data_IF_483555116853
#
_entry.id   IF_483555116853
#
_cell.length_a   1.000
_cell.length_b   1.000
_cell.length_c   1.000
_cell.angle_alpha   90.00
_cell.angle_beta   90.00
_cell.angle_gamma   90.00
#
_symmetry.space_group_name_H-M   'P 1'
#
loop_
_entity.id
_entity.type
_entity.pdbx_description
1 polymer ?
#
# COMPACT_ATOMS: atom_id res chain seq x y z
N UNK A 1 -10.26 -13.24 -2.61
CA UNK A 1 -11.04 -12.78 -3.76
C UNK A 1 -10.52 -11.15 -3.94
N UNK A 2 -10.59 -10.69 -4.84
CA UNK A 2 -10.53 -9.12 -5.34
C UNK A 2 -12.67 -8.60 -5.37
N UNK A 3 -12.13 -7.33 -4.83
CA UNK A 3 -13.46 -6.84 -4.93
C UNK A 3 -13.47 -6.03 -6.57
N UNK A 4 -14.25 -5.76 -7.50
CA UNK A 4 -13.78 -6.00 -8.49
C UNK A 4 -14.78 -4.70 -9.19
N UNK A 5 -14.73 -3.11 -9.39
CA UNK A 5 -15.58 -2.51 -10.04
C UNK A 5 -14.85 -2.08 -11.46
N UNK A 6 -15.97 -1.87 -12.68
CA UNK A 6 -15.22 -1.73 -13.70
C UNK A 6 -15.90 -0.91 -14.41
N UNK A 7 -15.16 -0.07 -15.34
CA UNK A 7 -16.03 1.19 -16.02
C UNK A 7 -15.34 1.09 -17.42
N UNK A 8 -15.98 1.51 -18.24
CA UNK A 8 -15.71 1.47 -19.92
C UNK A 8 -15.35 2.81 -20.45
N UNK A 9 -15.28 4.03 -19.77
CA UNK A 9 -15.10 5.51 -19.87
C UNK A 9 -14.30 5.95 -18.91
N UNK A 10 -13.46 6.64 -19.90
CA UNK A 10 -12.26 7.17 -19.22
C UNK A 10 -12.50 8.13 -18.08
N UNK A 11 -13.28 9.26 -18.65
CA UNK A 11 -13.99 10.09 -17.53
C UNK A 11 -14.49 9.66 -16.29
N UNK A 12 -15.44 8.86 -16.31
CA UNK A 12 -15.97 7.87 -15.54
C UNK A 12 -15.00 7.18 -14.30
N UNK A 13 -13.83 6.41 -15.11
CA UNK A 13 -12.85 5.67 -14.48
C UNK A 13 -12.25 6.62 -13.37
N UNK A 14 -11.64 7.59 -14.17
CA UNK A 14 -11.19 8.93 -12.95
C UNK A 14 -11.78 9.25 -11.83
N UNK A 15 -12.80 9.36 -11.97
CA UNK A 15 -13.93 9.68 -10.61
C UNK A 15 -13.95 7.94 -9.90
N UNK A 16 -14.14 7.50 -10.57
CA UNK A 16 -13.97 5.81 -9.65
C UNK A 16 -13.34 5.39 -8.69
N UNK A 17 -11.93 5.39 -9.51
CA UNK A 17 -10.70 5.81 -8.86
C UNK A 17 -10.81 6.74 -7.13
N UNK A 18 -11.01 8.29 -8.08
CA UNK A 18 -10.94 8.65 -6.93
C UNK A 18 -11.85 8.70 -5.42
N UNK A 19 -12.98 8.32 -5.80
CA UNK A 19 -14.13 7.98 -4.90
C UNK A 19 -13.90 6.57 -4.38
N UNK A 20 -13.53 5.71 -4.79
CA UNK A 20 -13.56 4.21 -4.16
C UNK A 20 -12.38 4.11 -3.67
N UNK A 21 -11.23 4.62 -3.92
CA UNK A 21 -9.93 4.64 -3.48
C UNK A 21 -9.38 3.05 -3.78
N UNK A 22 -8.97 2.54 -4.84
CA UNK A 22 -9.00 1.09 -5.31
C UNK A 22 -7.31 0.72 -4.94
N UNK A 23 -7.24 -1.06 -4.55
CA UNK A 23 -6.04 -1.48 -4.10
C UNK A 23 -5.34 -1.50 -5.73
N UNK A 24 -5.96 -1.48 -6.83
CA UNK A 24 -4.54 -1.53 -7.74
C UNK A 24 -6.12 -1.29 -9.11
N UNK A 25 -5.35 -0.39 -9.89
CA UNK A 25 -6.33 0.03 -11.15
C UNK A 25 -5.82 -0.74 -12.38
N UNK A 26 -6.37 -1.44 -12.86
CA UNK A 26 -5.86 -2.22 -14.31
C UNK A 26 -6.66 -1.35 -15.58
N UNK A 27 -5.62 -0.71 -16.54
CA UNK A 27 -6.67 0.34 -17.32
C UNK A 27 -6.11 -0.53 -18.83
N UNK A 28 -7.22 -0.35 -19.84
CA UNK A 28 -6.53 -0.76 -20.90
C UNK A 28 -6.04 0.77 -22.23
N UNK A 29 -5.33 0.16 -22.81
CA UNK A 29 -4.11 1.11 -23.57
C UNK A 29 -5.25 1.74 -24.64
N UNK A 30 -6.04 1.03 -24.84
CA UNK A 30 -7.16 1.78 -26.10
C UNK A 30 -8.48 1.71 -25.64
N UNK A 31 -8.83 2.89 -25.81
CA UNK A 31 -10.08 3.14 -24.54
C UNK A 31 -10.88 4.41 -25.85
N UNK A 32 -11.78 4.52 -25.51
CA UNK A 32 -12.85 4.87 -26.90
C UNK A 32 -12.66 6.78 -26.80
N UNK A 33 -12.47 7.41 -25.58
CA UNK A 33 -12.48 8.76 -25.39
C UNK A 33 -10.87 9.28 -25.46
N UNK A 34 -10.33 8.66 -24.33
CA UNK A 34 -8.92 9.33 -24.24
C UNK A 34 -8.16 7.83 -24.12
N UNK A 35 -6.93 7.72 -24.51
CA UNK A 35 -5.91 6.03 -23.94
C UNK A 35 -5.57 6.05 -22.46
N UNK A 36 -5.57 4.70 -22.04
CA UNK A 36 -5.45 5.19 -20.72
C UNK A 36 -3.83 5.56 -20.69
N UNK A 37 -2.76 5.42 -21.84
CA UNK A 37 -1.24 5.64 -21.29
C UNK A 37 -1.69 7.25 -20.88
N UNK A 38 -2.16 8.45 -21.94
CA UNK A 38 -2.65 9.56 -21.57
C UNK A 38 -3.41 9.97 -20.69
N UNK A 39 -4.30 8.62 -19.61
CA UNK A 39 -4.75 9.31 -18.55
C UNK A 39 -3.41 9.07 -16.96
N UNK A 40 -3.02 8.32 -17.47
CA UNK A 40 -1.16 8.08 -16.37
C UNK A 40 -1.25 9.16 -15.16
N UNK A 41 -0.81 10.45 -16.30
CA UNK A 41 -0.29 11.53 -15.41
C UNK A 41 -1.62 12.31 -14.82
N UNK A 42 -2.63 12.43 -15.45
CA UNK A 42 -3.97 12.99 -14.51
C UNK A 42 -4.40 12.00 -13.64
N UNK A 43 -4.03 10.83 -13.00
CA UNK A 43 -4.85 9.56 -12.40
C UNK A 43 -2.82 9.80 -10.98
N UNK A 44 -1.73 9.99 -11.96
CA UNK A 44 -0.60 10.45 -11.02
C UNK A 44 -0.58 11.74 -9.99
N UNK A 45 -1.25 12.98 -10.99
CA UNK A 45 -1.51 13.82 -9.83
C UNK A 45 -1.85 13.86 -8.96
N UNK A 46 -3.34 12.81 -8.73
CA UNK A 46 -4.29 13.08 -7.73
C UNK A 46 -4.01 11.85 -6.64
N UNK A 47 -3.48 10.22 -7.25
CA UNK A 47 -3.27 9.08 -7.10
C UNK A 47 -1.96 8.31 -6.91
N UNK A 48 -1.54 7.60 -6.08
CA UNK A 48 -0.66 6.45 -5.91
C UNK A 48 -0.78 5.17 -5.90
N UNK A 49 -2.21 5.35 -6.46
CA UNK A 49 -2.84 3.62 -6.80
C UNK A 49 -1.69 2.68 -7.63
N UNK A 50 -1.40 1.70 -7.12
CA UNK A 50 -0.88 1.13 -8.31
C UNK A 50 -1.45 0.72 -9.92
N UNK A 51 -1.06 1.27 -10.93
CA UNK A 51 -1.74 1.62 -11.73
C UNK A 51 -1.08 0.32 -13.19
N UNK A 52 -1.37 -0.72 -13.84
CA UNK A 52 -1.10 -1.85 -14.62
C UNK A 52 -1.77 -1.48 -15.90
N UNK A 53 -0.66 -0.87 -16.87
CA UNK A 53 -1.81 -1.26 -18.10
C UNK A 53 -2.17 -2.22 -18.77
N UNK A 54 -2.99 -2.49 -19.92
CA UNK A 54 -2.94 -3.81 -20.71
C UNK A 54 -2.86 -3.24 -22.18
N UNK A 55 -2.47 -4.08 -23.19
CA UNK A 55 -2.37 -3.80 -24.53
C UNK A 55 -1.94 -4.70 -25.48
N UNK A 56 -1.44 -3.96 -26.41
CA UNK A 56 -0.72 -4.60 -28.24
C UNK A 56 0.57 -4.88 -27.64
N UNK A 57 1.32 -4.65 -26.48
CA UNK A 57 2.65 -4.99 -26.49
C UNK A 57 3.64 -4.47 -27.04
N UNK A 58 3.59 -3.34 -28.20
CA UNK A 58 4.56 -2.75 -29.15
C UNK A 58 5.11 -2.15 -28.44
N UNK A 59 6.54 -1.83 -28.48
CA UNK A 59 7.64 -1.11 -28.04
C UNK A 59 7.44 0.44 -27.52
N UNK A 60 6.66 1.13 -28.33
CA UNK A 60 6.56 2.58 -28.61
C UNK A 60 5.31 2.69 -26.79
N UNK A 61 4.38 1.62 -26.95
CA UNK A 61 3.16 1.49 -26.26
C UNK A 61 3.93 1.06 -24.56
N UNK A 62 4.68 0.36 -24.69
CA UNK A 62 5.11 -0.38 -23.19
C UNK A 62 6.08 1.07 -22.45
N UNK A 63 7.02 1.14 -23.37
CA UNK A 63 8.04 2.39 -22.87
C UNK A 63 7.12 3.63 -22.25
N UNK A 64 6.22 4.08 -23.45
CA UNK A 64 5.30 4.83 -23.16
C UNK A 64 4.53 5.14 -21.77
N UNK A 65 3.60 3.77 -21.64
CA UNK A 65 3.20 3.67 -20.30
C UNK A 65 4.18 4.04 -19.37
N UNK A 66 5.22 3.10 -19.31
CA UNK A 66 6.08 3.07 -17.94
C UNK A 66 6.43 4.35 -17.76
N UNK A 67 7.05 5.19 -18.67
CA UNK A 67 7.52 6.58 -18.88
C UNK A 67 6.29 7.92 -18.08
N UNK A 68 5.08 7.44 -18.65
CA UNK A 68 3.78 8.18 -17.84
C UNK A 68 3.65 8.12 -16.50
N UNK A 69 4.16 6.65 -15.86
CA UNK A 69 3.85 5.89 -14.33
C UNK A 69 3.32 5.13 -14.39
N UNK A 70 3.15 4.05 -15.24
CA UNK A 70 2.58 3.29 -15.07
C UNK A 70 3.57 2.04 -14.43
N UNK A 71 2.87 1.24 -12.82
CA UNK A 71 3.73 0.71 -12.64
C UNK A 71 4.17 -0.99 -13.27
N UNK A 72 3.27 -1.27 -14.02
CA UNK A 72 3.40 -2.46 -14.89
C UNK A 72 2.58 -2.72 -16.46
N UNK A 73 2.87 -3.44 -17.17
CA UNK A 73 2.36 -3.36 -18.63
C UNK A 73 2.41 -5.04 -19.26
N UNK A 74 1.33 -5.22 -19.53
CA UNK A 74 0.84 -6.55 -19.73
C UNK A 74 0.63 -6.40 -21.07
N UNK A 75 0.92 -7.60 -21.85
CA UNK A 75 0.91 -7.43 -23.22
C UNK A 75 -0.54 -8.54 -23.56
N UNK A 76 -1.44 -8.02 -24.56
CA UNK A 76 -2.23 -9.06 -24.89
C UNK A 76 -2.16 -9.66 -25.96
N UNK A 77 -2.80 -10.85 -25.77
CA UNK A 77 -3.20 -11.79 -24.92
C UNK A 77 -2.87 -12.02 -23.72
N UNK A 78 -3.35 -11.84 -22.18
CA UNK A 78 -2.81 -11.89 -20.94
C UNK A 78 -3.45 -13.67 -20.45
N UNK A 79 -2.64 -14.28 -20.22
CA UNK A 79 -3.11 -15.84 -19.70
C UNK A 79 -3.43 -14.56 -18.26
N UNK A 80 -5.05 -15.41 -17.47
CA UNK A 80 -4.93 -14.96 -16.41
C UNK A 80 -4.62 -15.69 -14.74
N UNK A 81 -3.91 -16.85 -15.24
CA UNK A 81 -3.39 -17.13 -13.78
C UNK A 81 -1.87 -16.20 -13.62
N UNK A 82 -1.39 -15.72 -14.99
CA UNK A 82 -0.04 -14.89 -14.85
C UNK A 82 -0.29 -13.46 -14.41
N UNK A 83 -1.72 -13.05 -15.36
CA UNK A 83 -1.81 -11.65 -14.52
C UNK A 83 -1.98 -11.98 -13.01
N UNK A 84 -2.77 -12.92 -12.17
CA UNK A 84 -2.97 -12.84 -11.04
C UNK A 84 -1.66 -13.27 -9.92
N UNK A 85 -0.72 -13.80 -10.56
CA UNK A 85 0.56 -13.51 -10.41
C UNK A 85 1.56 -12.66 -10.27
N UNK A 86 1.68 -11.72 -11.23
CA UNK A 86 2.20 -10.43 -11.60
C UNK A 86 1.65 -9.03 -10.70
N UNK A 87 -0.06 -9.23 -10.78
CA UNK A 87 -0.82 -7.83 -9.79
C UNK A 87 -0.13 -8.71 -8.56
N UNK A 88 -0.21 -9.94 -8.24
CA UNK A 88 0.17 -10.08 -6.12
C UNK A 88 1.62 -9.47 -6.21
N UNK A 89 2.46 -10.09 -7.18
CA UNK A 89 3.94 -10.29 -6.71
C UNK A 89 4.36 -8.23 -6.76
N UNK A 90 3.64 -7.96 -7.49
CA UNK A 90 3.70 -5.97 -7.66
C UNK A 90 2.44 -5.41 -6.31
N UNK A 91 1.84 -5.89 -5.83
CA UNK A 91 1.20 -5.43 -4.84
C UNK A 91 1.71 -5.76 -3.23
N UNK A 92 2.83 -6.89 -3.74
CA UNK A 92 3.60 -7.65 -2.15
C UNK A 92 4.85 -6.67 -2.47
N UNK A 93 5.51 -6.11 -3.23
CA UNK A 93 6.53 -5.79 -3.49
C UNK A 93 6.10 -4.18 -3.22
N UNK A 94 4.96 -3.32 -3.20
CA UNK A 94 4.63 -2.33 -2.70
C UNK A 94 3.66 -2.10 -1.13
N UNK A 95 4.31 -3.78 -0.31
CA UNK A 95 3.62 -3.57 1.00
C UNK A 95 1.80 -4.07 0.96
N UNK A 96 1.71 -4.16 0.04
CA UNK A 96 0.10 -3.86 0.02
C UNK A 96 -0.77 -5.81 -0.49
N UNK A 97 0.47 -6.07 -0.47
CA UNK A 97 -0.07 -7.93 0.01
C UNK A 97 0.77 -8.41 0.46
N UNK A 98 0.34 -9.30 1.29
CA UNK A 98 1.16 -10.33 2.51
C UNK A 98 2.21 -11.25 1.44
N UNK A 99 3.13 -11.17 1.71
CA UNK A 99 4.40 -11.99 1.24
C UNK A 99 4.17 -13.07 2.09
N UNK A 100 3.83 -14.13 1.69
CA UNK A 100 3.03 -15.67 2.31
C UNK A 100 4.34 -16.02 3.07
N UNK A 101 5.33 -15.52 3.43
CA UNK A 101 6.43 -15.68 4.23
C UNK A 101 7.13 -15.15 5.15
N UNK A 102 6.30 -14.11 5.66
CA UNK A 102 6.87 -13.17 6.35
C UNK A 102 5.89 -13.72 8.13
N UNK A 103 6.92 -14.40 8.65
CA UNK A 103 6.44 -14.48 10.28
C UNK A 103 5.79 -13.54 10.71
N UNK A 104 4.32 -13.58 11.09
CA UNK A 104 3.82 -12.47 11.59
C UNK A 104 4.23 -12.27 13.10
N UNK A 105 5.21 -11.23 13.37
CA UNK A 105 5.74 -10.55 14.44
C UNK A 105 5.34 -11.10 15.71
N UNK A 106 5.54 -11.97 16.20
CA UNK A 106 4.73 -11.81 17.40
C UNK A 106 4.96 -10.83 18.50
N UNK A 107 3.23 -10.14 18.50
CA UNK A 107 3.49 -8.43 19.01
C UNK A 107 3.96 -8.27 20.46
N UNK A 108 3.82 -9.53 21.20
CA UNK A 108 3.83 -9.35 22.68
C UNK A 108 5.48 -9.19 22.96
N UNK A 109 5.85 -10.49 22.02
CA UNK A 109 7.90 -10.49 22.15
C UNK A 109 8.10 -9.01 21.84
N UNK A 110 7.50 -8.99 20.64
CA UNK A 110 7.97 -6.78 19.77
C UNK A 110 7.68 -6.19 20.82
N UNK A 111 6.67 -5.87 21.63
CA UNK A 111 6.68 -4.88 22.64
C UNK A 111 7.34 -5.49 23.69
N UNK A 112 7.99 -6.80 24.15
CA UNK A 112 8.58 -6.99 24.99
C UNK A 112 10.44 -6.03 25.14
N UNK A 113 10.16 -6.23 23.69
CA UNK A 113 11.44 -5.84 23.35
C UNK A 113 11.91 -4.24 23.18
N UNK A 114 10.92 -3.72 23.44
CA UNK A 114 10.78 -2.08 23.37
C UNK A 114 11.66 -1.84 24.68
N UNK A 115 11.95 -0.61 24.68
CA UNK A 115 12.85 0.07 25.73
C UNK A 115 11.93 0.57 26.95
N UNK A 116 11.94 0.20 28.20
CA UNK A 116 10.80 0.53 29.50
C UNK A 116 10.36 1.71 28.81
N UNK A 117 11.38 2.48 28.78
CA UNK A 117 11.47 4.10 28.56
C UNK A 117 10.35 4.47 27.25
N UNK A 118 9.89 3.60 26.34
CA UNK A 118 8.97 3.86 25.51
C UNK A 118 8.08 2.77 25.39
N UNK A 119 7.66 1.65 26.53
CA UNK A 119 7.05 1.14 26.82
C UNK A 119 6.01 1.89 27.78
N UNK A 120 6.39 2.34 29.06
CA UNK A 120 5.81 3.40 29.80
C UNK A 120 5.35 4.95 29.15
N UNK A 121 5.97 5.24 27.97
CA UNK A 121 5.53 6.44 27.63
C UNK A 121 4.29 6.62 26.37
N UNK A 122 3.97 5.52 25.88
CA UNK A 122 3.10 4.59 25.24
C UNK A 122 1.19 4.81 25.94
N UNK A 123 0.39 6.03 25.21
CA UNK A 123 -0.66 5.48 25.71
C UNK A 123 -1.66 4.04 25.35
N UNK A 124 -2.97 3.99 26.10
CA UNK A 124 -3.36 2.64 25.63
C UNK A 124 -3.67 3.02 24.01
N UNK A 125 -4.08 4.24 23.89
CA UNK A 125 -4.24 4.47 22.29
C UNK A 125 -3.17 4.16 21.56
N UNK A 126 -2.11 4.76 21.86
CA UNK A 126 -0.98 4.35 20.75
C UNK A 126 -0.45 3.16 20.79
N UNK A 127 -1.00 2.31 22.15
CA UNK A 127 -0.51 0.86 21.90
C UNK A 127 -1.24 0.17 20.86
N UNK A 128 -2.67 0.56 21.52
CA UNK A 128 -3.40 -0.39 20.46
C UNK A 128 -2.93 -0.07 19.02
N UNK A 129 -2.72 1.51 18.50
CA UNK A 129 -1.84 1.50 17.40
C UNK A 129 -1.20 0.96 17.00
N UNK A 130 0.36 0.96 17.40
CA UNK A 130 1.00 0.09 17.57
C UNK A 130 1.02 -1.49 17.45
N UNK A 131 0.12 -1.78 18.46
CA UNK A 131 0.04 -3.50 18.27
C UNK A 131 -0.65 -3.79 16.92
N UNK A 132 -1.90 -3.27 16.38
CA UNK A 132 -2.74 -2.95 15.01
C UNK A 132 -1.54 -3.22 13.83
N UNK A 133 -0.66 -2.18 13.89
CA UNK A 133 0.18 -1.80 12.75
C UNK A 133 1.07 -2.73 12.83
N UNK A 134 1.84 -3.12 13.99
CA UNK A 134 2.66 -4.50 14.32
C UNK A 134 2.21 -5.63 13.65
N UNK A 135 0.78 -6.26 13.82
CA UNK A 135 0.30 -7.34 13.60
C UNK A 135 0.65 -7.52 11.96
N UNK A 136 0.62 -5.99 11.00
CA UNK A 136 0.56 -6.21 10.09
C UNK A 136 1.86 -5.36 9.36
N UNK A 137 2.68 -5.68 9.78
CA UNK A 137 4.44 -5.17 9.97
C UNK A 137 4.69 -5.57 8.58
N UNK A 138 5.15 -4.32 8.19
CA UNK A 138 5.86 -4.46 6.58
C UNK A 138 4.30 -4.10 5.54
N UNK A 139 3.22 -3.78 6.18
CA UNK A 139 1.99 -3.86 5.60
C UNK A 139 1.36 -2.83 5.78
N UNK A 140 0.58 -2.16 4.57
CA UNK A 140 -0.10 -0.70 4.49
C UNK A 140 -1.36 -1.29 5.12
N UNK A 141 -1.48 -0.57 6.51
CA UNK A 141 -3.04 -0.34 6.87
C UNK A 141 -3.73 1.04 6.43
N UNK A 142 -5.25 0.24 6.57
CA UNK A 142 -5.78 1.78 5.94
C UNK A 142 -6.16 2.43 7.04
N UNK A 143 -6.68 3.86 6.61
CA UNK A 143 -7.24 4.77 7.61
C UNK A 143 -8.40 4.26 8.16
N UNK A 144 -9.37 4.35 7.43
CA UNK A 144 -10.64 3.17 7.84
C UNK A 144 -10.27 2.43 9.01
N UNK A 145 -9.93 1.37 8.53
CA UNK A 145 -9.36 0.15 8.85
C UNK A 145 -8.69 0.68 10.63
N UNK A 146 -7.98 1.55 11.05
CA UNK A 146 -7.24 1.65 11.89
C UNK A 146 -8.04 2.57 12.92
N UNK A 147 -8.76 2.69 12.26
CA UNK A 147 -9.56 4.04 13.06
C UNK A 147 -10.95 3.27 13.89
N UNK A 148 -11.63 1.84 13.00
CA UNK A 148 -12.45 1.20 13.63
C UNK A 148 -11.86 0.14 13.97
N UNK A 149 -10.41 -0.05 13.94
CA UNK A 149 -9.82 -1.17 15.11
C UNK A 149 -9.11 -0.86 16.50
N UNK A 150 -9.10 0.75 16.24
CA UNK A 150 -8.10 1.48 17.32
C UNK A 150 -9.55 2.44 18.68
N UNK A 151 -10.37 2.53 17.98
CA UNK A 151 -11.35 3.66 18.79
C UNK A 151 -13.19 2.63 18.76
N UNK A 152 -13.39 1.45 17.92
CA UNK A 152 -14.26 0.86 17.88
C UNK A 152 -15.31 1.81 16.53
N UNK A 153 -15.06 3.06 16.24
CA UNK A 153 -15.84 3.47 15.85
C UNK A 153 -15.34 4.32 14.67
N UNK A 154 -15.17 4.78 13.19
CA UNK A 154 -15.03 5.93 12.79
C UNK A 154 -14.86 7.43 13.96
N UNK A 155 -13.44 7.86 13.33
CA UNK A 155 -13.46 9.01 14.11
C UNK A 155 -12.26 9.79 12.90
N UNK A 156 -12.39 11.42 13.43
CA UNK A 156 -11.77 12.30 12.13
C UNK A 156 -10.67 11.51 12.16
N UNK A 157 -10.22 11.78 10.76
CA UNK A 157 -8.30 11.52 10.26
C UNK A 157 -7.84 12.74 11.00
N UNK A 158 -7.90 13.90 11.30
CA UNK A 158 -7.00 14.73 12.02
C UNK A 158 -6.47 13.84 13.92
N UNK A 159 -7.42 13.26 14.09
CA UNK A 159 -7.05 12.43 15.45
C UNK A 159 -6.22 11.00 15.00
N UNK A 160 -6.03 10.60 13.95
CA UNK A 160 -5.71 9.42 13.81
C UNK A 160 -4.37 9.81 13.43
N UNK A 161 -3.91 11.16 12.67
CA UNK A 161 -2.64 11.70 12.33
C UNK A 161 -2.08 12.50 13.28
N UNK A 162 -2.78 12.31 14.30
CA UNK A 162 -2.03 13.10 16.04
C UNK A 162 -1.35 12.29 16.42
N UNK A 163 -2.17 10.98 16.82
CA UNK A 163 -1.56 9.52 17.25
C UNK A 163 -0.61 8.94 16.70
N UNK A 164 -0.89 9.45 14.99
CA UNK A 164 0.53 8.79 14.50
C UNK A 164 1.58 9.75 14.67
N UNK A 165 1.80 10.82 14.63
CA UNK A 165 2.72 11.97 14.54
C UNK A 165 3.24 11.70 16.21
N UNK A 166 2.92 11.13 17.01
CA UNK A 166 2.41 10.93 18.64
C UNK A 166 3.63 9.88 18.79
N UNK A 167 3.04 8.98 18.11
CA UNK A 167 3.67 7.50 18.00
C UNK A 167 5.16 7.14 17.70
N UNK A 168 4.95 8.13 16.40
CA UNK A 168 6.64 8.35 15.68
C UNK A 168 7.43 8.70 16.83
N UNK A 169 6.59 10.20 16.98
CA UNK A 169 7.96 10.31 18.14
C UNK A 169 8.76 9.84 19.39
N UNK A 170 7.68 8.87 20.04
CA UNK A 170 8.04 8.00 20.38
C UNK A 170 8.76 6.65 20.26
N UNK A 171 8.38 6.49 19.02
CA UNK A 171 9.36 5.02 18.43
C UNK A 171 10.89 5.24 17.54
N UNK A 172 11.32 6.85 17.71
CA UNK A 172 12.49 7.20 17.02
C UNK A 172 13.54 6.74 17.70
N UNK A 173 13.35 6.60 19.20
CA UNK A 173 14.83 6.03 19.45
C UNK A 173 14.62 4.06 19.30
N UNK A 174 13.92 3.71 18.62
CA UNK A 174 14.16 2.11 18.62
C UNK A 174 14.28 2.04 17.01
N UNK A 175 15.59 1.53 16.22
CA UNK A 175 16.45 1.44 15.46
C UNK A 175 15.38 0.54 14.43
N UNK A 176 15.05 -0.15 15.01
CA UNK A 176 14.25 -1.89 14.32
C UNK A 176 12.95 -1.39 14.54
N UNK A 177 12.38 -0.26 14.38
CA UNK A 177 10.89 0.06 13.78
C UNK A 177 10.93 1.18 12.96
N UNK A 178 10.49 1.45 11.58
CA UNK A 178 10.07 2.20 10.97
C UNK A 178 8.77 2.30 10.68
N UNK A 179 8.20 3.73 10.71
CA UNK A 179 6.89 4.18 10.67
C UNK A 179 6.19 5.37 9.48
N UNK A 180 5.89 4.50 8.15
CA UNK A 180 5.96 4.90 7.22
C UNK A 180 4.42 5.62 7.18
N UNK A 181 4.25 6.78 5.99
CA UNK A 181 2.87 7.14 5.52
C UNK A 181 2.76 6.76 4.24
N UNK A 182 1.55 6.61 3.76
CA UNK A 182 1.38 5.81 2.53
C UNK A 182 0.24 6.87 2.37
N UNK A 183 0.34 8.14 1.50
CA UNK A 183 -0.58 8.95 1.29
C UNK A 183 -1.83 8.75 0.46
N UNK A 184 -3.06 8.81 0.90
CA UNK A 184 -4.31 8.56 0.78
C UNK A 184 -4.91 7.45 1.04
N UNK A 185 -3.85 6.19 1.50
CA UNK A 185 -4.33 4.70 1.72
C UNK A 185 -3.58 4.63 3.05
N UNK A 186 -3.07 4.96 3.78
CA UNK A 186 -2.76 4.73 5.38
C UNK A 186 -1.63 4.47 6.09
N UNK A 187 -1.13 3.76 6.67
CA UNK A 187 0.06 3.67 7.59
C UNK A 187 0.72 2.21 7.44
N UNK A 188 1.89 2.47 7.35
CA UNK A 188 3.11 1.19 7.68
C UNK A 188 3.79 1.28 8.57
N UNK A 189 3.97 0.10 9.29
CA UNK A 189 5.40 0.14 10.22
C UNK A 189 5.52 -0.98 9.87
N UNK A 190 7.12 -0.70 10.16
CA UNK A 190 8.05 -2.01 9.45
C UNK A 190 9.16 -2.21 10.41
N UNK A 191 9.06 -3.39 11.03
CA UNK A 191 10.00 -4.34 11.61
C UNK A 191 11.72 -4.61 11.06
N UNK A 192 12.36 -4.21 11.15
CA UNK A 192 13.69 -4.74 11.01
C UNK A 192 14.54 -5.65 11.75
N UNK A 193 13.59 -7.06 11.66
CA UNK A 193 14.15 -7.72 12.11
C UNK A 193 15.61 -8.16 11.05
N UNK A 194 16.83 -8.35 11.83
CA UNK A 194 17.99 -8.54 11.34
C UNK A 194 17.54 -9.22 9.59
N UNK A 195 17.84 -8.36 8.66
CA UNK A 195 18.25 -9.03 7.91
C UNK A 195 19.54 -9.76 7.84
N UNK A 196 19.74 -11.04 8.17
CA UNK A 196 21.08 -12.07 7.73
C UNK A 196 21.73 -11.55 6.55
N UNK A 197 22.73 -11.45 6.58
CA UNK A 197 23.87 -11.01 5.53
C UNK A 197 23.87 -12.62 4.67
N UNK A 198 23.00 -12.32 3.38
CA UNK A 198 23.35 -13.28 2.46
C UNK A 198 24.12 -12.41 1.55
N UNK A 199 25.88 -11.95 2.05
CA UNK A 199 26.75 -11.61 1.02
C UNK A 199 27.04 -13.00 0.24
N UNK A 200 26.70 -13.16 -0.67
CA UNK A 200 26.82 -13.87 -1.88
C UNK A 200 28.15 -13.27 -2.34
N UNK A 201 29.37 -14.43 -2.28
CA UNK A 201 30.63 -13.75 -2.71
C UNK A 201 30.76 -14.61 -4.38
#
# INVERSE_FOLDING_TARGET
GYDVASESESAIGVSTVMQHNPGVVLMAEDMPTLSGIDLLPLLRRRSTVPIIVTGTGTETAVVGALLQGADMYLEKPINQKEMLCRVGALLRRMGLLADGKGNEPDVQELEKALPETVKSALTDTERRLFHRLMERSGRVVGHEELMVKVWGKPVKRERLRFYIHSLRRKLRSVASLSLHTRNGVGYMLEHQANQKTERVA
#
